data_IF_719323680249
#
_entry.id   IF_719323680249
#
_cell.length_a   1.000
_cell.length_b   1.000
_cell.length_c   1.000
_cell.angle_alpha   90.00
_cell.angle_beta   90.00
_cell.angle_gamma   90.00
#
_symmetry.space_group_name_H-M   'P 1'
#
loop_
_entity.id
_entity.type
_entity.pdbx_description
1 polymer ?
#
# COMPACT_ATOMS: atom_id res chain seq x y z
N UNK A 1 40.71 0.27 -23.83
CA UNK A 1 39.29 -0.49 -24.30
C UNK A 1 38.78 0.40 -23.36
N UNK A 2 37.03 0.76 -24.13
CA UNK A 2 36.27 1.32 -23.32
C UNK A 2 35.79 0.73 -22.29
N UNK A 3 35.96 1.46 -20.93
CA UNK A 3 34.97 0.40 -19.74
C UNK A 3 33.32 1.38 -19.77
N UNK A 4 33.17 -0.31 -20.03
CA UNK A 4 31.46 -0.33 -19.99
C UNK A 4 31.04 0.29 -18.83
N UNK A 5 30.70 1.51 -18.61
CA UNK A 5 30.10 1.96 -17.49
C UNK A 5 28.60 1.03 -17.03
N UNK A 6 28.68 0.62 -16.10
CA UNK A 6 27.29 -0.30 -15.22
C UNK A 6 26.14 0.72 -15.88
N UNK A 7 25.37 0.26 -16.60
CA UNK A 7 24.17 0.34 -16.80
C UNK A 7 23.12 0.21 -15.84
N UNK A 8 22.81 1.39 -14.60
CA UNK A 8 21.74 1.13 -13.31
C UNK A 8 20.28 0.95 -14.05
N UNK A 9 19.87 -0.31 -13.73
CA UNK A 9 18.53 0.00 -14.05
C UNK A 9 16.84 1.29 -13.12
N UNK A 10 17.21 1.15 -12.14
CA UNK A 10 16.89 2.51 -11.40
C UNK A 10 17.53 2.87 -10.30
N UNK A 11 18.34 3.91 -10.27
CA UNK A 11 18.82 4.53 -9.52
C UNK A 11 18.40 6.24 -8.88
N UNK A 12 18.48 6.27 -8.14
CA UNK A 12 17.44 7.53 -7.49
C UNK A 12 17.69 8.66 -8.04
N UNK A 13 17.06 9.46 -8.27
CA UNK A 13 17.15 10.84 -8.65
C UNK A 13 17.28 11.75 -8.07
N UNK A 14 18.24 12.61 -7.38
CA UNK A 14 17.97 14.05 -6.36
C UNK A 14 18.23 14.79 -7.09
N UNK A 15 16.76 16.07 -6.25
CA UNK A 15 16.62 17.05 -7.29
C UNK A 15 17.41 17.86 -6.36
N UNK A 16 17.88 17.72 -5.35
CA UNK A 16 18.59 18.81 -4.55
C UNK A 16 18.30 19.55 -3.05
N UNK A 17 16.69 19.21 -3.19
CA UNK A 17 16.24 19.71 -2.15
C UNK A 17 16.17 18.79 -1.01
N UNK A 18 16.45 17.51 -1.09
CA UNK A 18 16.03 16.39 -0.14
C UNK A 18 17.52 16.93 0.90
N UNK A 19 18.71 16.95 0.41
CA UNK A 19 19.46 17.24 1.12
C UNK A 19 19.08 18.55 2.50
N UNK A 20 18.21 19.21 2.12
CA UNK A 20 17.96 20.56 2.76
C UNK A 20 17.00 20.07 3.61
N UNK A 21 16.13 19.55 3.46
CA UNK A 21 15.11 18.88 4.61
C UNK A 21 16.00 17.72 5.49
N UNK A 22 16.52 17.00 4.60
CA UNK A 22 17.39 16.47 5.83
C UNK A 22 18.22 16.95 6.75
N UNK A 23 19.09 18.14 5.81
CA UNK A 23 19.44 19.57 7.16
C UNK A 23 18.83 19.77 8.02
N UNK A 24 17.76 20.40 7.42
CA UNK A 24 16.82 20.67 8.76
C UNK A 24 16.47 20.01 9.64
N UNK A 25 16.20 18.53 9.44
CA UNK A 25 15.71 17.61 10.60
C UNK A 25 17.31 17.45 11.45
N UNK A 26 18.26 17.53 11.02
CA UNK A 26 19.39 17.56 12.20
C UNK A 26 19.55 19.07 12.87
N UNK A 27 19.41 20.25 12.64
CA UNK A 27 19.36 21.20 12.85
C UNK A 27 18.20 21.90 14.02
N UNK A 28 17.00 21.05 13.44
CA UNK A 28 16.14 21.66 14.21
C UNK A 28 15.94 19.86 15.47
N UNK A 29 17.22 19.01 15.25
CA UNK A 29 17.10 17.99 16.30
C UNK A 29 15.75 17.10 15.85
N UNK A 30 15.28 17.14 15.06
CA UNK A 30 13.99 16.77 15.06
C UNK A 30 14.27 15.40 14.58
N UNK A 31 14.75 14.04 14.79
CA UNK A 31 15.55 12.79 14.03
C UNK A 31 14.00 11.91 14.45
N UNK A 32 13.04 11.78 14.71
CA UNK A 32 12.12 11.24 15.32
C UNK A 32 11.34 10.41 14.21
N UNK A 33 10.73 9.50 14.04
CA UNK A 33 9.53 8.45 13.22
C UNK A 33 8.25 9.38 13.09
N UNK A 34 8.23 10.57 14.25
CA UNK A 34 6.98 11.61 13.79
C UNK A 34 7.98 12.79 13.78
N UNK A 35 7.45 13.98 12.85
CA UNK A 35 7.53 15.30 12.81
C UNK A 35 7.00 15.95 11.50
N UNK A 36 7.46 17.42 11.02
CA UNK A 36 6.95 18.12 10.39
C UNK A 36 7.20 17.53 9.17
N UNK A 37 8.41 17.30 8.54
CA UNK A 37 8.69 16.50 7.86
C UNK A 37 7.60 15.45 6.88
N UNK A 38 7.40 14.31 8.38
CA UNK A 38 6.30 13.74 7.68
C UNK A 38 5.22 14.08 7.94
N UNK A 39 4.77 15.23 8.67
CA UNK A 39 3.06 15.76 8.30
C UNK A 39 3.07 16.36 7.06
N UNK A 40 4.29 17.14 6.33
CA UNK A 40 4.38 17.84 5.10
C UNK A 40 4.55 16.87 4.18
N UNK A 41 4.88 15.51 3.98
CA UNK A 41 5.09 14.87 3.51
C UNK A 41 4.06 14.28 3.13
N UNK A 42 2.70 13.70 4.32
CA UNK A 42 1.74 13.33 3.78
C UNK A 42 0.56 14.81 3.84
N UNK A 43 0.75 15.32 3.67
CA UNK A 43 -0.09 16.58 3.22
C UNK A 43 0.02 16.49 1.74
N UNK A 44 1.67 16.55 1.25
CA UNK A 44 1.71 16.85 -0.16
C UNK A 44 1.58 15.70 -0.94
N UNK A 45 1.22 14.35 -0.80
CA UNK A 45 0.58 13.03 -1.20
C UNK A 45 -1.04 13.46 -1.36
N UNK A 46 -1.54 13.65 -0.09
CA UNK A 46 -2.95 14.21 -0.32
C UNK A 46 -3.20 15.24 -1.51
N UNK A 47 -2.79 15.91 -1.04
CA UNK A 47 -2.78 16.58 -2.38
C UNK A 47 -2.60 16.52 -3.69
N UNK A 48 -1.26 15.77 -3.95
CA UNK A 48 -1.33 15.00 -5.34
C UNK A 48 -2.19 14.27 -5.20
N UNK A 49 -2.66 13.47 -4.39
CA UNK A 49 -3.53 12.03 -4.85
C UNK A 49 -4.95 12.55 -5.41
N UNK A 50 -5.46 13.67 -4.40
CA UNK A 50 -6.49 14.41 -4.37
C UNK A 50 -8.44 13.01 -4.02
N UNK A 51 -9.17 13.73 -4.78
CA UNK A 51 -10.40 12.17 -4.64
C UNK A 51 -10.75 12.52 -2.96
N UNK A 52 -10.88 13.63 -2.15
CA UNK A 52 -10.56 13.49 -0.63
C UNK A 52 -9.57 12.04 -0.35
N UNK A 53 -8.35 11.48 -0.06
CA UNK A 53 -7.36 11.08 -0.14
C UNK A 53 -7.03 11.92 1.33
N UNK A 54 -7.14 10.89 2.19
CA UNK A 54 -6.12 10.90 3.26
C UNK A 54 -4.93 10.06 3.74
N UNK A 55 -3.75 10.25 4.14
CA UNK A 55 -2.57 9.74 3.73
C UNK A 55 -1.57 9.43 5.22
N UNK A 56 -1.56 7.93 5.59
CA UNK A 56 -0.57 7.92 6.78
C UNK A 56 0.78 7.59 6.14
N UNK A 57 1.81 8.04 6.83
CA UNK A 57 3.16 7.94 5.96
C UNK A 57 3.77 6.31 6.88
N UNK A 58 4.44 5.94 6.33
CA UNK A 58 4.81 4.68 7.52
C UNK A 58 6.22 4.07 6.76
N UNK A 59 7.05 2.80 7.70
CA UNK A 59 8.11 2.95 7.21
C UNK A 59 8.49 1.92 6.54
N UNK A 60 7.17 1.09 5.74
CA UNK A 60 7.77 0.20 3.93
C UNK A 60 6.14 0.53 3.47
N UNK A 61 5.94 0.02 2.12
CA UNK A 61 4.99 -0.53 1.53
C UNK A 61 4.30 -1.76 2.33
N UNK A 62 5.33 -2.59 2.40
CA UNK A 62 4.72 -4.04 3.25
C UNK A 62 4.11 -3.30 4.53
N UNK A 63 4.33 -2.45 5.22
CA UNK A 63 3.73 -1.99 6.56
C UNK A 63 2.45 -1.50 6.46
N UNK A 64 2.41 -0.91 4.94
CA UNK A 64 0.83 -0.50 4.64
C UNK A 64 0.28 -1.14 4.42
N UNK A 65 0.28 -2.49 3.52
CA UNK A 65 -0.32 -3.86 3.21
C UNK A 65 -0.71 -4.22 4.86
N UNK A 66 0.02 -4.57 5.50
CA UNK A 66 0.26 -5.22 6.46
C UNK A 66 -1.44 -4.59 7.28
N UNK A 67 -0.72 -3.29 7.32
CA UNK A 67 -2.48 -2.14 8.35
C UNK A 67 -3.49 -2.38 7.45
N UNK A 68 -3.51 -2.32 5.96
CA UNK A 68 -4.50 -2.18 5.23
C UNK A 68 -5.25 -3.87 5.70
N UNK A 69 -4.45 -4.85 5.68
CA UNK A 69 -5.53 -5.99 6.08
C UNK A 69 -5.70 -6.18 7.15
N UNK A 70 -5.34 -5.51 8.82
CA UNK A 70 -5.64 -5.27 10.05
C UNK A 70 -6.79 -4.38 10.00
N UNK A 71 -6.98 -3.51 8.98
CA UNK A 71 -7.71 -2.77 9.49
C UNK A 71 -9.66 -2.87 8.42
N UNK A 72 -8.93 -4.10 7.19
CA UNK A 72 -10.11 -4.60 6.94
C UNK A 72 -10.60 -5.86 7.59
N UNK A 73 -10.24 -6.09 8.96
CA UNK A 73 -10.59 -7.37 9.64
C UNK A 73 -9.92 -8.54 9.68
N UNK A 74 -8.94 -8.99 8.54
CA UNK A 74 -8.33 -10.03 7.73
C UNK A 74 -7.50 -10.53 9.39
N UNK A 75 -8.11 -11.93 9.54
CA UNK A 75 -7.09 -12.76 10.44
C UNK A 75 -6.61 -13.97 10.33
N UNK A 76 -6.78 -14.99 11.26
CA UNK A 76 -6.10 -15.92 10.70
C UNK A 76 -7.52 -17.51 10.05
N UNK A 77 -6.51 -17.80 9.34
CA UNK A 77 -7.92 -18.78 8.26
C UNK A 77 -8.72 -17.84 7.34
N UNK A 78 -8.59 -16.88 7.31
CA UNK A 78 -9.51 -15.82 6.23
C UNK A 78 -8.44 -16.21 5.45
N UNK A 79 -8.92 -15.84 3.84
CA UNK A 79 -8.64 -15.82 2.75
C UNK A 79 -8.31 -14.44 2.02
N UNK A 80 -7.39 -14.31 1.29
CA UNK A 80 -7.26 -12.99 0.84
C UNK A 80 -6.84 -13.11 -0.61
N UNK A 81 -7.44 -13.06 -1.78
CA UNK A 81 -6.56 -12.53 -3.14
C UNK A 81 -5.94 -11.77 -3.12
N UNK A 82 -4.70 -12.84 -3.97
CA UNK A 82 -3.65 -11.90 -4.64
C UNK A 82 -3.42 -12.50 -5.74
N UNK A 83 -2.85 -11.31 -7.04
CA UNK A 83 -2.28 -11.73 -8.25
C UNK A 83 -0.62 -12.90 -8.10
N UNK A 84 -0.14 -13.70 -8.95
CA UNK A 84 0.36 -14.65 -8.52
C UNK A 84 1.74 -14.03 -8.85
N UNK A 85 1.28 -13.08 -10.22
CA UNK A 85 2.96 -12.38 -10.81
C UNK A 85 2.65 -10.90 -9.70
N UNK A 86 3.62 -11.03 -8.95
CA UNK A 86 3.94 -9.99 -8.14
C UNK A 86 5.49 -9.41 -7.06
N UNK A 87 5.64 -8.89 -6.52
CA UNK A 87 6.50 -9.03 -5.72
C UNK A 87 5.94 -9.46 -4.29
N UNK A 88 6.70 -10.16 -4.00
CA UNK A 88 6.51 -11.09 -2.39
C UNK A 88 5.09 -10.28 -1.03
N UNK A 89 5.99 -9.25 -0.89
CA UNK A 89 5.15 -8.27 -0.03
C UNK A 89 4.01 -7.98 -0.66
N UNK A 90 3.48 -8.22 -1.40
CA UNK A 90 1.95 -8.14 -2.05
C UNK A 90 1.61 -9.54 -0.85
N UNK A 91 1.93 -10.34 -0.97
CA UNK A 91 0.93 -11.43 -0.37
C UNK A 91 1.79 -12.15 1.17
N UNK A 92 3.13 -11.70 1.33
CA UNK A 92 3.50 -11.88 2.91
C UNK A 92 2.67 -11.44 3.89
N UNK A 93 2.15 -9.96 4.11
CA UNK A 93 0.99 -9.75 4.76
C UNK A 93 -0.14 -10.63 5.45
N UNK A 94 -0.42 -11.34 4.35
CA UNK A 94 -1.54 -11.88 4.45
C UNK A 94 -1.52 -13.48 5.15
N UNK A 95 -0.34 -14.21 4.85
CA UNK A 95 0.25 -14.76 5.69
C UNK A 95 1.07 -14.40 7.37
N UNK A 96 1.28 -13.23 7.70
CA UNK A 96 2.17 -12.32 8.99
C UNK A 96 0.37 -12.39 9.96
N UNK A 97 -0.86 -12.13 9.59
CA UNK A 97 -1.59 -12.52 9.86
C UNK A 97 -2.53 -14.27 10.20
N UNK A 98 -1.79 -14.41 9.72
CA UNK A 98 -2.02 -16.40 9.70
C UNK A 98 -3.06 -16.54 8.33
N UNK A 99 -3.74 -15.85 7.34
CA UNK A 99 -4.35 -15.82 6.85
C UNK A 99 -4.10 -16.44 5.46
N UNK A 100 -4.41 -17.09 4.57
CA UNK A 100 -4.00 -17.64 2.75
C UNK A 100 -4.35 -17.24 2.32
N UNK A 101 -3.18 -16.95 1.12
CA UNK A 101 -3.17 -16.06 0.16
C UNK A 101 -3.94 -17.03 -0.92
N UNK A 102 -5.15 -16.58 -2.32
CA UNK A 102 -5.82 -17.50 -3.18
C UNK A 102 -5.38 -16.50 -4.37
N UNK A 103 -4.31 -17.07 -5.11
CA UNK A 103 -3.12 -16.66 -6.31
C UNK A 103 -4.24 -16.84 -7.95
N UNK A 104 -4.17 -15.19 -7.92
CA UNK A 104 -4.85 -15.65 -9.44
C UNK A 104 -3.52 -14.96 -10.30
N UNK A 105 -3.93 -15.85 -11.38
CA UNK A 105 -3.39 -15.60 -12.82
C UNK A 105 -3.48 -14.09 -13.57
N UNK A 106 -2.55 -14.17 -14.00
CA UNK A 106 -2.38 -12.73 -14.97
C UNK A 106 -3.38 -12.70 -16.42
N UNK A 107 -3.53 -11.48 -16.83
CA UNK A 107 -4.39 -11.37 -18.31
C UNK A 107 -2.98 -11.12 -19.07
N UNK A 108 -2.92 -11.17 -20.71
CA UNK A 108 -2.05 -10.77 -21.57
C UNK A 108 -1.33 -9.60 -22.04
N UNK A 109 -2.85 -8.49 -21.82
CA UNK A 109 -2.14 -7.08 -22.19
C UNK A 109 -1.86 -6.08 -20.88
N UNK A 110 -1.97 -6.20 -19.74
CA UNK A 110 -1.25 -5.32 -18.75
C UNK A 110 -0.46 -6.09 -17.87
N UNK A 111 -0.66 -7.44 -17.76
CA UNK A 111 0.25 -8.36 -16.85
C UNK A 111 -0.11 -8.17 -15.90
N UNK A 112 -0.98 -7.73 -15.11
CA UNK A 112 -1.82 -7.80 -14.24
C UNK A 112 -2.96 -8.47 -13.86
N UNK A 113 -3.47 -8.64 -12.34
CA UNK A 113 -4.66 -9.60 -12.35
C UNK A 113 -5.70 -10.31 -13.43
N UNK A 114 -5.90 -11.23 -13.85
CA UNK A 114 -7.06 -11.54 -15.11
C UNK A 114 -8.75 -11.28 -13.99
N UNK A 115 -9.22 -10.85 -14.81
CA UNK A 115 -10.91 -10.37 -14.75
C UNK A 115 -11.07 -12.03 -14.40
N UNK A 116 -11.12 -12.59 -15.11
CA UNK A 116 -11.95 -13.91 -15.64
C UNK A 116 -11.54 -15.01 -15.07
N UNK A 117 -10.57 -15.22 -14.62
CA UNK A 117 -9.85 -15.85 -13.55
C UNK A 117 -10.03 -15.66 -11.94
N UNK A 118 -10.54 -14.47 -11.61
CA UNK A 118 -10.71 -13.57 -10.40
C UNK A 118 -12.34 -13.93 -10.07
N UNK A 119 -12.72 -13.93 -10.85
CA UNK A 119 -14.20 -14.09 -10.44
C UNK A 119 -14.60 -15.55 -10.55
N UNK A 120 -13.59 -16.51 -11.47
CA UNK A 120 -14.09 -17.96 -11.27
C UNK A 120 -13.18 -18.43 -9.95
N UNK A 121 -12.17 -17.72 -9.33
CA UNK A 121 -11.90 -18.30 -7.93
C UNK A 121 -12.75 -17.66 -6.88
N UNK A 122 -13.24 -17.10 -7.06
CA UNK A 122 -14.44 -15.81 -5.67
C UNK A 122 -15.79 -17.22 -5.91
N UNK A 123 -16.22 -17.18 -7.20
CA UNK A 123 -16.93 -18.24 -7.07
C UNK A 123 -16.93 -19.99 -6.49
N UNK A 124 -15.60 -20.67 -7.18
CA UNK A 124 -14.93 -21.56 -6.37
C UNK A 124 -14.48 -21.47 -5.08
N UNK A 125 -14.05 -20.47 -4.15
CA UNK A 125 -14.11 -20.00 -3.10
C UNK A 125 -15.27 -20.11 -1.93
N UNK A 126 -15.99 -19.28 -2.91
CA UNK A 126 -17.86 -19.65 -2.03
C UNK A 126 -19.00 -20.76 -2.21
N UNK A 127 -18.42 -21.36 -3.25
CA UNK A 127 -18.94 -22.82 -3.35
C UNK A 127 -18.44 -23.51 -2.08
N UNK A 128 -17.18 -23.72 -1.21
CA UNK A 128 -16.99 -24.47 -0.95
C UNK A 128 -16.72 -23.62 1.06
N UNK A 129 -17.99 -22.45 0.96
CA UNK A 129 -18.12 -22.06 1.97
C UNK A 129 -16.79 -21.14 2.40
N UNK A 130 -16.01 -20.70 2.01
CA UNK A 130 -15.09 -19.75 1.82
C UNK A 130 -15.09 -18.40 1.44
N UNK A 131 -15.59 -17.30 1.92
CA UNK A 131 -15.68 -16.38 1.43
C UNK A 131 -14.37 -14.87 1.39
N UNK A 132 -14.03 -14.89 0.42
CA UNK A 132 -12.55 -13.91 0.15
C UNK A 132 -12.70 -12.60 1.00
N UNK A 133 -12.01 -12.32 2.28
CA UNK A 133 -11.54 -11.17 2.82
C UNK A 133 -11.40 -9.94 2.22
N UNK A 134 -10.58 -9.89 1.22
CA UNK A 134 -10.03 -9.32 0.30
C UNK A 134 -9.49 -9.42 -0.84
N UNK A 135 -8.92 -8.77 -1.88
CA UNK A 135 -8.09 -8.33 -2.82
C UNK A 135 -7.55 -7.67 -2.46
N UNK A 136 -6.11 -7.70 -3.46
CA UNK A 136 -4.73 -6.87 -3.58
C UNK A 136 -4.88 -6.72 -4.71
N UNK A 137 -4.59 -5.97 -5.27
CA UNK A 137 -4.88 -5.43 -6.76
C UNK A 137 -4.08 -4.39 -7.33
N UNK A 138 -2.76 -5.26 -7.75
CA UNK A 138 -1.72 -4.40 -8.15
C UNK A 138 -1.67 -3.76 -9.44
N UNK A 139 -0.60 -2.59 -9.45
CA UNK A 139 -0.41 -2.06 -10.61
C UNK A 139 0.98 -2.07 -10.91
N UNK A 140 1.36 -2.84 -11.53
CA UNK A 140 2.64 -3.92 -11.91
C UNK A 140 3.07 -2.79 -13.06
N UNK A 141 4.67 -2.70 -12.59
CA UNK A 141 5.20 -1.89 -13.50
C UNK A 141 4.79 -0.47 -13.94
N UNK A 142 3.74 0.21 -13.02
CA UNK A 142 3.25 1.42 -13.12
C UNK A 142 2.10 1.24 -13.88
N UNK A 143 1.89 0.18 -14.90
CA UNK A 143 0.59 0.15 -15.15
C UNK A 143 -0.48 -0.20 -14.46
N UNK A 144 -2.05 0.17 -14.34
CA UNK A 144 -3.28 0.47 -14.36
C UNK A 144 -3.80 -1.47 -14.69
N UNK A 145 -3.95 -1.77 -13.49
CA UNK A 145 -4.35 -2.88 -13.96
C UNK A 145 -5.93 -2.54 -14.50
N UNK A 146 -7.20 -3.94 -15.35
CA UNK A 146 -8.54 -3.54 -15.08
C UNK A 146 -9.02 -2.93 -14.55
N UNK A 147 -9.34 -1.80 -13.96
CA UNK A 147 -10.07 -1.29 -12.89
C UNK A 147 -11.42 -1.07 -12.73
N UNK A 148 -11.97 -1.17 -13.87
CA UNK A 148 -13.49 -1.55 -13.85
C UNK A 148 -14.04 -2.70 -13.82
N UNK A 149 -13.56 -3.68 -14.30
CA UNK A 149 -13.73 -5.30 -14.11
C UNK A 149 -13.35 -5.77 -12.86
N UNK A 150 -12.24 -5.64 -12.29
CA UNK A 150 -11.99 -5.85 -11.05
C UNK A 150 -13.01 -5.43 -9.94
N UNK A 151 -13.18 -3.87 -9.95
CA UNK A 151 -14.10 -3.30 -9.18
C UNK A 151 -15.60 -3.70 -9.46
N UNK A 152 -16.01 -3.53 -10.14
CA UNK A 152 -17.18 -4.09 -11.13
C UNK A 152 -17.25 -6.04 -10.42
N UNK A 153 -16.80 -7.22 -10.68
CA UNK A 153 -16.41 -8.17 -9.92
C UNK A 153 -16.71 -8.08 -8.39
N UNK A 154 -15.45 -7.37 -7.94
CA UNK A 154 -15.51 -7.34 -6.16
C UNK A 154 -16.52 -6.40 -5.71
N UNK A 155 -17.50 -5.45 -6.12
CA UNK A 155 -18.38 -5.33 -6.00
C UNK A 155 -19.76 -6.03 -5.75
N UNK A 156 -19.93 -7.17 -7.05
CA UNK A 156 -20.84 -8.11 -7.07
C UNK A 156 -20.44 -8.94 -6.05
N UNK A 157 -19.62 -9.32 -5.25
CA UNK A 157 -19.29 -10.12 -3.94
C UNK A 157 -19.31 -9.69 -2.58
N UNK A 158 -19.52 -7.96 -2.58
CA UNK A 158 -18.57 -7.38 -1.57
C UNK A 158 -17.78 -7.79 -0.79
N UNK A 159 -16.74 -8.20 -1.84
CA UNK A 159 -15.26 -7.91 -1.49
C UNK A 159 -14.24 -6.70 -1.53
N UNK A 160 -13.56 -6.24 -0.72
CA UNK A 160 -13.21 -4.71 -0.86
C UNK A 160 -12.07 -5.15 -1.61
N UNK A 161 -11.47 -3.67 -1.96
CA UNK A 161 -10.21 -4.00 -2.75
C UNK A 161 -8.72 -3.35 -2.18
N UNK A 162 -7.84 -3.81 -1.89
CA UNK A 162 -6.29 -3.40 -1.44
C UNK A 162 -5.94 -2.87 -2.60
N UNK A 163 -5.66 -1.33 -3.11
CA UNK A 163 -5.07 -0.74 -4.10
C UNK A 163 -3.40 -1.33 -3.85
N UNK A 164 -2.36 -1.98 -4.31
CA UNK A 164 -0.91 -2.60 -4.06
C UNK A 164 -0.37 -1.02 -5.57
N UNK A 165 -0.68 0.23 -4.88
CA UNK A 165 0.19 1.40 -6.28
C UNK A 165 1.58 1.33 -5.56
N UNK A 166 2.34 0.30 -5.36
CA UNK A 166 3.77 0.23 -4.86
C UNK A 166 4.79 0.57 -6.26
N UNK A 167 4.57 0.62 -7.58
CA UNK A 167 4.76 0.68 -8.60
C UNK A 167 4.38 2.07 -9.13
N UNK A 168 3.19 2.22 -9.13
CA UNK A 168 2.15 3.60 -10.04
C UNK A 168 2.41 4.67 -9.53
N UNK A 169 3.08 5.70 -8.16
CA UNK A 169 3.10 6.73 -8.08
C UNK A 169 3.04 7.46 -9.36
N UNK A 170 2.32 8.06 -9.88
CA UNK A 170 2.34 8.67 -11.07
C UNK A 170 1.63 8.74 -11.63
N UNK A 171 1.17 7.62 -12.17
CA UNK A 171 0.10 6.66 -13.05
C UNK A 171 -1.42 6.83 -12.99
N UNK A 172 -2.36 6.97 -13.97
CA UNK A 172 -3.79 7.09 -14.16
C UNK A 172 -4.30 6.38 -14.83
N UNK A 173 -6.00 6.32 -14.73
CA UNK A 173 -6.80 5.25 -15.51
C UNK A 173 -7.59 6.17 -15.33
N UNK A 174 -8.65 6.63 -16.23
CA UNK A 174 -9.62 7.79 -16.89
C UNK A 174 -9.46 9.11 -15.49
N UNK A 175 -7.99 9.59 -15.74
CA UNK A 175 -7.95 10.57 -15.50
C UNK A 175 -7.81 10.50 -13.65
N UNK A 176 -8.10 9.66 -13.35
CA UNK A 176 -8.00 9.24 -11.74
C UNK A 176 -6.48 8.62 -11.06
N UNK A 177 -6.07 9.00 -10.19
CA UNK A 177 -4.91 8.64 -9.96
C UNK A 177 -4.81 6.98 -9.29
N UNK A 178 -3.62 6.23 -10.09
CA UNK A 178 -3.33 5.45 -8.60
C UNK A 178 -3.19 5.86 -7.26
N UNK A 179 -3.55 4.48 -6.26
CA UNK A 179 -3.06 4.97 -5.20
C UNK A 179 -4.69 5.27 -4.27
N UNK A 180 -6.01 5.27 -5.29
CA UNK A 180 -7.33 5.83 -4.96
C UNK A 180 -8.69 5.07 -4.95
N UNK A 181 -8.30 4.21 -6.08
CA UNK A 181 -9.50 3.36 -6.93
C UNK A 181 -10.25 2.58 -5.66
N UNK A 182 -9.46 1.62 -4.67
CA UNK A 182 -9.14 0.69 -4.11
C UNK A 182 -10.15 1.46 -2.53
N UNK A 183 -10.79 0.51 -1.21
CA UNK A 183 -11.00 0.92 -0.19
C UNK A 183 -10.12 1.13 0.89
N UNK A 184 -9.10 0.97 0.56
CA UNK A 184 -7.13 1.79 0.80
C UNK A 184 -6.20 0.89 -0.14
N UNK A 185 -5.67 2.29 -0.35
CA UNK A 185 -4.49 2.33 -0.87
C UNK A 185 -3.53 1.79 -0.63
N UNK A 186 -2.35 1.49 -1.06
CA UNK A 186 -1.00 1.77 -0.51
C UNK A 186 0.11 2.43 -1.61
N UNK A 187 1.39 3.12 -1.03
CA UNK A 187 2.56 3.50 -1.88
C UNK A 187 3.77 2.88 -1.19
N UNK A 188 5.10 3.16 -2.15
CA UNK A 188 6.57 2.76 -1.30
C UNK A 188 7.04 3.31 -1.92
N UNK A 189 8.26 3.53 -1.14
CA UNK A 189 9.10 4.76 -1.25
C UNK A 189 10.17 3.96 -1.31
N UNK A 190 10.80 3.20 -1.06
CA UNK A 190 11.94 2.35 -1.35
C UNK A 190 12.84 2.41 -2.63
N UNK A 191 14.30 2.42 -2.46
CA UNK A 191 14.91 2.68 -2.88
C UNK A 191 15.02 3.02 -4.25
N UNK A 192 13.98 1.86 -4.92
CA UNK A 192 14.30 1.92 -6.48
C UNK A 192 12.80 2.48 -7.13
N UNK A 193 12.10 3.10 -6.34
CA UNK A 193 10.56 3.52 -6.47
C UNK A 193 11.04 5.29 -7.31
N UNK A 194 9.81 5.41 -7.86
CA UNK A 194 9.74 6.78 -8.82
C UNK A 194 9.52 7.62 -7.39
N UNK A 195 9.55 7.64 -6.72
CA UNK A 195 9.64 8.82 -5.27
C UNK A 195 10.41 8.02 -4.44
N UNK A 196 11.14 8.09 -3.68
CA UNK A 196 12.13 7.23 -2.72
C UNK A 196 12.37 8.01 -1.58
N UNK A 197 12.51 7.73 -0.06
CA UNK A 197 12.70 8.13 0.84
C UNK A 197 14.16 7.02 1.85
N UNK A 198 14.93 6.15 0.51
CA UNK A 198 15.54 5.33 0.79
C UNK A 198 14.57 4.19 1.63
N UNK A 199 14.36 4.15 2.12
CA UNK A 199 12.79 3.04 3.00
C UNK A 199 11.37 3.84 3.14
N UNK A 200 10.33 3.59 3.11
CA UNK A 200 8.79 3.94 3.21
C UNK A 200 7.71 3.66 2.69
N UNK A 201 6.79 3.68 3.07
CA UNK A 201 5.48 3.41 2.46
C UNK A 201 4.16 4.25 2.93
N UNK A 202 3.23 4.69 2.54
CA UNK A 202 1.78 5.04 3.11
C UNK A 202 1.25 3.85 2.48
N UNK A 203 -0.13 4.41 3.75
CA UNK A 203 -1.72 4.20 3.26
C UNK A 203 -2.37 5.02 3.10
N UNK A 204 -2.97 5.48 1.89
CA UNK A 204 -3.79 6.22 1.39
C UNK A 204 -5.87 5.62 1.25
N UNK A 205 -6.13 6.22 2.37
CA UNK A 205 -8.03 6.06 2.08
C UNK A 205 -8.74 7.59 1.96
N UNK A 206 -9.85 7.34 1.63
CA UNK A 206 -10.81 7.93 1.26
C UNK A 206 -11.47 8.80 2.45
N UNK A 207 -11.14 7.76 3.92
CA UNK A 207 -11.55 8.12 5.59
C UNK A 207 -10.23 8.14 6.23
N UNK A 208 -10.88 9.51 7.23
CA UNK A 208 -10.02 10.51 7.85
C UNK A 208 -9.75 9.27 9.08
N UNK A 209 -10.98 8.49 9.89
CA UNK A 209 -10.91 7.80 10.27
C UNK A 209 -9.80 6.88 10.47
N UNK A 210 -9.47 5.86 9.12
CA UNK A 210 -8.84 5.13 8.60
C UNK A 210 -7.79 5.79 8.70
N UNK A 211 -7.34 6.68 8.53
CA UNK A 211 -5.94 7.52 8.38
C UNK A 211 -5.35 7.11 10.04
N UNK A 212 -6.14 7.97 10.78
CA UNK A 212 -6.18 8.07 12.26
C UNK A 212 -6.23 6.72 13.06
N UNK A 213 -7.04 5.47 12.62
CA UNK A 213 -6.49 4.81 13.22
C UNK A 213 -5.43 3.91 12.52
N UNK A 214 -4.81 3.80 10.94
CA UNK A 214 -3.62 3.71 10.57
C UNK A 214 -2.34 4.24 11.77
N UNK A 215 -2.48 5.31 12.12
CA UNK A 215 -1.49 6.14 12.63
C UNK A 215 -1.25 5.48 14.36
N UNK A 216 -2.42 5.35 14.70
CA UNK A 216 -2.52 4.67 15.80
C UNK A 216 -1.85 2.99 15.78
N UNK A 217 -2.58 2.76 14.83
CA UNK A 217 -1.97 1.39 15.03
C UNK A 217 -0.14 1.49 14.86
N UNK A 218 0.08 1.96 14.10
CA UNK A 218 1.52 2.32 13.65
C UNK A 218 2.36 2.59 14.68
N UNK A 219 1.87 3.30 15.91
CA UNK A 219 2.31 3.83 17.05
C UNK A 219 2.86 3.06 18.67
N UNK A 220 2.56 1.40 18.00
CA UNK A 220 2.56 0.95 19.56
C UNK A 220 0.83 0.83 19.83
N UNK A 221 0.37 1.57 18.87
CA UNK A 221 -1.63 1.34 19.24
C UNK A 221 -1.79 2.02 20.88
N UNK A 222 -0.98 2.92 21.30
CA UNK A 222 -0.87 3.71 22.80
C UNK A 222 -2.29 4.65 22.59
N UNK A 223 -3.15 4.41 24.09
CA UNK A 223 -4.03 5.18 24.06
C UNK A 223 -3.67 6.28 24.43
N UNK A 224 -4.17 7.37 24.53
CA UNK A 224 -4.56 8.77 24.57
C UNK A 224 -5.03 9.19 26.17
N UNK A 225 -3.75 8.55 26.97
CA UNK A 225 -3.63 8.41 28.04
C UNK A 225 -2.31 8.60 28.86
N UNK A 226 -2.35 9.32 29.94
CA UNK A 226 -0.86 9.96 30.74
C UNK A 226 -0.10 8.48 31.10
N UNK A 227 -1.19 7.15 31.33
CA UNK A 227 -0.60 6.05 32.23
C UNK A 227 0.22 5.40 31.17
N UNK A 228 0.29 5.80 29.69
CA UNK A 228 0.87 4.64 28.62
C UNK A 228 0.51 3.21 28.98
N UNK A 229 -0.84 3.27 28.60
CA UNK A 229 -1.62 1.94 28.73
C UNK A 229 -1.74 1.85 26.61
N UNK A 230 -2.10 0.25 26.66
CA UNK A 230 -2.53 -0.10 25.71
C UNK A 230 -3.35 -1.06 24.95
N UNK A 231 -4.42 -0.42 24.82
CA UNK A 231 -6.03 -1.64 24.67
C UNK A 231 -5.31 -2.40 23.63
N UNK A 232 -4.75 -2.04 22.16
CA UNK A 232 -4.97 -2.80 21.44
C UNK A 232 -3.91 -2.81 21.07
N UNK A 233 -3.12 -4.23 19.92
CA UNK A 233 -1.92 -4.59 19.92
C UNK A 233 -1.65 -3.39 18.53
N UNK A 234 -0.36 -3.02 19.09
CA UNK A 234 0.25 -2.36 17.84
C UNK A 234 1.51 -3.04 17.40
N UNK A 235 2.03 -2.02 16.34
CA UNK A 235 2.95 -1.90 15.67
C UNK A 235 3.98 -1.08 15.60
N UNK A 236 4.98 -0.78 15.25
CA UNK A 236 6.27 -0.01 14.91
C UNK A 236 6.34 0.20 13.62
N UNK A 237 5.59 0.66 12.73
CA UNK A 237 5.44 1.36 11.71
C UNK A 237 5.56 2.59 11.12
N UNK A 238 6.15 3.88 12.27
CA UNK A 238 6.18 5.06 11.87
C UNK A 238 7.88 5.26 11.46
#
# INVERSE_FOLDING_TARGET
>A
MATKSKIWLSSPHMSGKEQAFVKEAFDTNWVAPLGPNVDGFEKGLETYLGEGSHVAALSAGTAAIHLALVLLGVGRDDEVICQSKTFSASANPIVYLGAKPVFIDSERETWNMCPDTLEDAIKDRISKGKHPKAIIAVHLYGMPYKVDAIHDIASNYDIPVIEDSAESLGSRYKGRKCGTFGEIGILSFNGNKIITTSGGGALVSKSKAVKEKTVFLATQARDDSPAYLHSHIGYNYR
#
